data_IF_599440339055
#
_entry.id   IF_599440339055
#
_cell.length_a   1.000
_cell.length_b   1.000
_cell.length_c   1.000
_cell.angle_alpha   90.00
_cell.angle_beta   90.00
_cell.angle_gamma   90.00
#
_symmetry.space_group_name_H-M   'P 1'
#
loop_
_entity.id
_entity.type
_entity.pdbx_description
1 polymer ?
#
# COMPACT_ATOMS: atom_id res chain seq x y z
N UNK A 1 -9.25 -16.49 -17.76
CA UNK A 1 -9.49 -16.56 -16.67
C UNK A 1 -11.20 -16.65 -16.39
N UNK A 2 -11.75 -17.14 -15.08
CA UNK A 2 -13.35 -17.47 -15.14
C UNK A 2 -14.31 -16.50 -15.44
N UNK A 3 -14.42 -15.20 -15.25
CA UNK A 3 -15.09 -14.47 -15.84
C UNK A 3 -15.36 -14.58 -17.32
N UNK A 4 -14.14 -14.18 -17.95
CA UNK A 4 -13.64 -14.15 -19.48
C UNK A 4 -14.16 -15.53 -20.05
N UNK A 5 -14.50 -16.41 -19.38
CA UNK A 5 -14.99 -17.85 -19.97
C UNK A 5 -16.15 -18.01 -19.81
N UNK A 6 -17.16 -17.02 -18.73
CA UNK A 6 -18.32 -17.08 -19.38
C UNK A 6 -18.78 -15.75 -19.61
N UNK A 7 -18.09 -15.48 -20.46
CA UNK A 7 -18.57 -14.00 -21.42
C UNK A 7 -19.27 -13.00 -20.20
N UNK A 8 -18.72 -12.77 -19.20
CA UNK A 8 -19.24 -11.99 -18.47
C UNK A 8 -18.54 -10.49 -18.37
N UNK A 9 -17.34 -10.50 -19.64
CA UNK A 9 -16.63 -8.67 -20.14
C UNK A 9 -16.89 -8.77 -20.74
N UNK A 10 -18.06 -7.68 -20.80
CA UNK A 10 -18.91 -6.97 -21.71
C UNK A 10 -19.22 -5.74 -22.11
N UNK A 11 -19.51 -4.85 -22.87
CA UNK A 11 -19.48 -2.90 -22.79
C UNK A 11 -21.00 -3.02 -22.61
N UNK A 12 -21.70 -3.91 -22.73
CA UNK A 12 -23.43 -3.63 -22.34
C UNK A 12 -23.77 -4.86 -21.09
N UNK A 13 -23.76 -4.19 -20.02
CA UNK A 13 -23.67 -5.07 -18.80
C UNK A 13 -24.81 -4.54 -17.55
N UNK A 14 -25.98 -4.88 -17.50
CA UNK A 14 -27.02 -4.56 -16.73
C UNK A 14 -26.42 -4.64 -15.14
N UNK A 15 -27.11 -4.31 -14.28
CA UNK A 15 -27.04 -3.96 -12.61
C UNK A 15 -27.52 -5.25 -12.06
N UNK A 16 -28.68 -6.06 -12.90
CA UNK A 16 -29.05 -7.73 -12.49
C UNK A 16 -27.65 -8.38 -12.63
N UNK A 17 -26.91 -8.45 -13.53
CA UNK A 17 -26.27 -9.58 -14.14
C UNK A 17 -24.85 -9.09 -12.93
N UNK A 18 -24.27 -7.88 -12.51
CA UNK A 18 -23.25 -7.30 -11.47
C UNK A 18 -24.21 -7.97 -9.96
N UNK A 19 -25.16 -8.23 -10.07
CA UNK A 19 -25.52 -8.67 -8.58
C UNK A 19 -25.50 -10.04 -8.54
N UNK A 20 -25.70 -10.40 -9.44
CA UNK A 20 -26.03 -11.86 -9.85
C UNK A 20 -24.51 -12.89 -9.62
N UNK A 21 -23.78 -11.97 -10.02
CA UNK A 21 -22.19 -12.64 -10.25
C UNK A 21 -21.05 -12.17 -9.30
N UNK A 22 -21.16 -10.75 -8.63
CA UNK A 22 -20.32 -10.16 -8.01
C UNK A 22 -19.58 -10.70 -6.94
N UNK A 23 -20.49 -11.86 -6.59
CA UNK A 23 -19.77 -12.82 -5.27
C UNK A 23 -19.12 -14.21 -6.02
N UNK A 24 -19.72 -14.41 -7.62
CA UNK A 24 -18.94 -15.58 -7.83
C UNK A 24 -17.40 -15.49 -8.14
N UNK A 25 -16.50 -16.21 -7.63
CA UNK A 25 -15.35 -15.69 -7.94
C UNK A 25 -14.41 -17.22 -8.43
N UNK A 26 -13.62 -17.35 -8.99
CA UNK A 26 -12.83 -19.25 -9.86
C UNK A 26 -12.84 -19.70 -8.01
N UNK A 27 -13.35 -21.07 -8.28
CA UNK A 27 -12.64 -21.83 -7.12
C UNK A 27 -11.61 -22.38 -6.95
N UNK A 28 -10.36 -21.65 -7.53
CA UNK A 28 -9.65 -21.95 -7.43
C UNK A 28 -8.44 -21.15 -7.57
N UNK A 29 -8.52 -20.12 -6.18
CA UNK A 29 -7.81 -18.94 -5.82
C UNK A 29 -6.24 -19.32 -6.17
N UNK A 30 -5.72 -20.19 -5.73
CA UNK A 30 -4.19 -20.49 -5.90
C UNK A 30 -3.86 -20.63 -7.27
N UNK A 31 -5.07 -20.47 -8.17
CA UNK A 31 -4.30 -20.77 -9.94
C UNK A 31 -3.53 -19.39 -10.10
N UNK A 32 -2.59 -19.50 -10.95
CA UNK A 32 -1.43 -18.89 -11.96
C UNK A 32 -1.85 -17.70 -11.94
N UNK A 33 -1.32 -16.56 -11.92
CA UNK A 33 -1.83 -15.36 -12.26
C UNK A 33 -1.99 -15.32 -13.95
N UNK A 34 -3.14 -14.49 -13.92
CA UNK A 34 -3.28 -13.90 -15.52
C UNK A 34 -3.25 -12.84 -16.03
N UNK A 35 -2.52 -11.94 -15.07
CA UNK A 35 -1.44 -10.87 -15.35
C UNK A 35 0.15 -11.02 -14.93
N UNK A 36 0.48 -10.93 -15.48
CA UNK A 36 2.16 -11.40 -15.78
C UNK A 36 3.20 -10.15 -14.97
N UNK A 37 2.37 -8.93 -15.20
CA UNK A 37 3.43 -7.83 -14.48
C UNK A 37 3.44 -7.47 -12.84
N UNK A 38 4.08 -6.84 -12.43
CA UNK A 38 3.96 -6.60 -11.06
C UNK A 38 2.39 -6.08 -10.84
N UNK A 39 2.16 -6.60 -9.31
CA UNK A 39 0.51 -6.15 -8.96
C UNK A 39 0.51 -5.56 -7.20
N UNK A 40 -0.09 -4.70 -7.25
CA UNK A 40 0.16 -3.88 -6.28
C UNK A 40 -1.39 -4.21 -5.23
N UNK A 41 -1.69 -4.44 -4.30
CA UNK A 41 -2.92 -4.11 -3.94
C UNK A 41 -2.59 -3.01 -2.38
N UNK A 42 -3.96 -2.49 -2.59
CA UNK A 42 -3.23 -1.44 -0.91
C UNK A 42 -4.78 -2.24 -0.12
N UNK A 43 -3.90 -2.49 1.58
CA UNK A 43 -4.88 -2.80 2.35
C UNK A 43 -5.22 -1.89 3.22
N UNK A 44 -6.16 -1.90 3.47
CA UNK A 44 -6.78 -0.63 4.86
C UNK A 44 -7.48 -1.27 6.25
N UNK A 45 -7.04 -0.76 7.56
CA UNK A 45 -7.14 -1.20 8.93
C UNK A 45 -8.89 -0.83 8.76
N UNK A 46 -9.34 -0.05 7.96
CA UNK A 46 -11.21 0.19 8.48
C UNK A 46 -11.57 -0.62 7.59
N UNK A 47 -11.24 -1.66 6.60
CA UNK A 47 -12.05 -2.86 5.85
C UNK A 47 -11.42 -4.00 6.54
N UNK A 48 -12.14 -4.75 6.68
CA UNK A 48 -11.28 -6.06 7.12
C UNK A 48 -11.43 -7.51 6.54
N UNK A 49 -12.64 -7.15 5.09
CA UNK A 49 -13.04 -7.94 4.36
C UNK A 49 -11.55 -7.47 3.21
N UNK A 50 -10.54 -6.68 3.57
CA UNK A 50 -9.63 -6.27 2.48
C UNK A 50 -8.36 -7.64 2.72
N UNK A 51 -8.46 -7.79 4.36
CA UNK A 51 -7.15 -9.00 4.71
C UNK A 51 -7.83 -9.93 4.16
N UNK A 52 -9.00 -10.33 4.61
CA UNK A 52 -9.29 -12.00 3.92
C UNK A 52 -9.06 -12.03 2.54
N UNK A 53 -9.32 -11.25 1.41
CA UNK A 53 -9.47 -11.02 0.23
C UNK A 53 -8.20 -11.11 -0.29
N UNK A 54 -6.90 -10.64 0.51
CA UNK A 54 -5.48 -10.56 0.72
C UNK A 54 -4.95 -11.87 0.73
N UNK A 55 -5.36 -12.35 2.09
CA UNK A 55 -5.26 -13.84 2.12
C UNK A 55 -5.47 -14.78 1.11
N UNK A 56 -6.96 -14.66 0.64
CA UNK A 56 -7.95 -15.77 -0.34
C UNK A 56 -7.25 -16.03 -1.88
N UNK A 57 -6.51 -14.72 -1.58
CA UNK A 57 -6.21 -14.12 -3.56
C UNK A 57 -4.67 -13.65 -3.36
N UNK A 58 -3.79 -14.21 -2.39
CA UNK A 58 -2.23 -13.79 -2.88
C UNK A 58 -1.49 -13.97 -3.29
N UNK A 59 -1.87 -15.26 -4.40
CA UNK A 59 -0.85 -15.62 -4.92
C UNK A 59 -1.47 -15.02 -6.36
N UNK A 60 -2.42 -13.97 -6.56
CA UNK A 60 -2.44 -13.11 -7.51
C UNK A 60 -1.44 -11.69 -7.90
N UNK A 61 -1.39 -11.49 -6.04
CA UNK A 61 -0.37 -10.33 -6.20
C UNK A 61 1.29 -10.78 -6.25
N UNK A 62 2.13 -9.74 -6.53
CA UNK A 62 3.24 -9.28 -6.24
C UNK A 62 3.97 -8.63 -4.83
N UNK A 63 2.75 -7.51 -4.57
CA UNK A 63 3.39 -6.47 -3.68
C UNK A 63 1.73 -6.29 -3.02
N UNK A 64 1.82 -6.45 -1.69
CA UNK A 64 1.31 -5.74 -0.85
C UNK A 64 1.15 -4.49 0.09
N UNK A 65 0.10 -3.08 0.00
CA UNK A 65 0.63 -1.94 0.67
C UNK A 65 -0.24 -1.97 1.78
N UNK A 66 0.35 -2.29 3.36
CA UNK A 66 -1.07 -1.75 3.86
C UNK A 66 -0.77 -0.38 4.16
N UNK A 67 -1.88 0.15 4.79
CA UNK A 67 -1.95 1.70 4.88
C UNK A 67 -2.15 1.71 6.00
N UNK A 68 -1.10 1.57 7.26
CA UNK A 68 -1.02 2.47 8.31
C UNK A 68 -0.10 3.31 9.02
N UNK A 69 1.04 3.22 8.28
CA UNK A 69 2.20 4.47 9.02
C UNK A 69 1.79 5.86 8.12
N UNK A 70 2.21 6.51 8.95
CA UNK A 70 1.86 8.42 9.23
C UNK A 70 3.68 8.76 9.25
N UNK A 71 3.86 9.98 8.60
CA UNK A 71 4.87 10.37 9.12
C UNK A 71 4.47 11.61 9.07
N UNK A 72 4.68 12.58 10.77
CA UNK A 72 4.14 13.95 11.27
C UNK A 72 5.36 14.45 11.64
N UNK A 73 5.27 16.05 11.80
CA UNK A 73 6.24 16.89 12.95
C UNK A 73 5.56 16.85 14.02
N UNK A 74 6.65 16.54 14.71
CA UNK A 74 6.69 16.58 16.21
C UNK A 74 7.75 17.23 16.95
N UNK A 75 7.00 18.85 17.78
CA UNK A 75 8.27 19.86 17.73
C UNK A 75 9.26 20.24 16.59
N UNK A 76 10.57 19.88 17.03
CA UNK A 76 11.56 20.40 15.95
C UNK A 76 11.87 18.77 15.20
N UNK A 77 11.80 17.95 15.48
CA UNK A 77 11.97 16.63 15.14
C UNK A 77 10.44 15.87 14.13
N UNK A 78 10.43 14.72 13.77
CA UNK A 78 8.96 13.32 13.61
C UNK A 78 8.99 12.45 14.24
N UNK A 79 7.87 11.62 13.97
CA UNK A 79 7.79 10.98 14.32
C UNK A 79 6.61 9.79 13.40
N UNK A 80 7.00 8.29 13.63
CA UNK A 80 6.36 7.68 12.67
C UNK A 80 5.03 7.19 13.68
N UNK A 81 4.02 7.36 12.80
CA UNK A 81 2.84 6.85 13.63
C UNK A 81 2.27 5.86 13.28
N UNK A 82 0.92 4.94 13.60
CA UNK A 82 0.04 3.68 13.16
C UNK A 82 0.42 2.51 13.01
N UNK A 83 1.87 2.26 14.18
CA UNK A 83 2.37 1.35 14.41
C UNK A 83 1.12 0.07 15.08
N UNK A 84 0.53 0.60 15.75
CA UNK A 84 -0.81 0.00 16.58
C UNK A 84 -1.73 -1.00 15.56
N UNK A 85 -1.93 -0.33 14.28
CA UNK A 85 -2.58 -0.88 13.24
C UNK A 85 -1.98 -2.37 12.38
N UNK A 86 -0.36 -2.48 12.56
CA UNK A 86 0.41 -3.04 12.06
C UNK A 86 -0.34 -4.19 12.35
N UNK A 87 -0.46 -5.65 11.80
CA UNK A 87 -0.54 -7.05 11.99
C UNK A 87 0.41 -8.11 11.59
N UNK A 88 0.88 -8.14 12.92
CA UNK A 88 2.19 -9.33 12.27
C UNK A 88 1.88 -10.77 12.40
N UNK A 89 0.59 -11.04 12.50
CA UNK A 89 0.07 -12.40 12.28
C UNK A 89 -0.51 -12.43 11.34
N UNK A 90 -1.19 -11.46 10.75
CA UNK A 90 -1.64 -11.71 9.16
C UNK A 90 -0.44 -11.04 8.52
N UNK A 91 0.28 -10.56 8.31
CA UNK A 91 2.01 -10.89 7.91
C UNK A 91 2.62 -12.63 7.58
N UNK A 92 2.63 -12.79 9.10
CA UNK A 92 3.12 -14.32 8.72
C UNK A 92 2.47 -14.73 8.44
N UNK A 93 1.06 -15.23 8.61
CA UNK A 93 -0.11 -16.42 7.62
C UNK A 93 -0.07 -15.32 6.02
N UNK A 94 -0.18 -14.69 5.76
CA UNK A 94 0.64 -13.87 4.20
C UNK A 94 1.64 -14.89 3.95
N UNK A 95 2.70 -14.56 4.68
CA UNK A 95 4.10 -15.01 3.65
C UNK A 95 4.14 -16.50 3.81
N UNK A 96 3.36 -16.88 4.70
CA UNK A 96 3.48 -18.68 4.82
C UNK A 96 2.83 -19.26 3.82
N UNK A 97 1.58 -19.07 3.21
CA UNK A 97 0.61 -18.86 1.67
C UNK A 97 1.85 -18.68 0.46
N UNK A 98 2.25 -17.51 0.21
CA UNK A 98 3.15 -17.00 -0.75
C UNK A 98 4.14 -16.23 -0.50
N UNK A 99 5.50 -16.07 -1.32
CA UNK A 99 6.18 -15.58 -1.15
C UNK A 99 6.08 -13.97 -1.38
N UNK A 100 4.72 -13.47 -1.09
CA UNK A 100 4.81 -11.38 -1.43
C UNK A 100 5.60 -11.24 -1.00
N UNK A 101 5.52 -10.08 -1.41
CA UNK A 101 6.52 -8.60 -0.75
C UNK A 101 5.34 -7.68 0.10
N UNK A 102 6.04 -7.23 1.03
CA UNK A 102 4.91 -5.92 2.55
C UNK A 102 5.75 -5.36 2.23
N UNK A 103 5.28 -3.77 1.73
CA UNK A 103 5.49 -2.60 1.32
C UNK A 103 4.64 -1.77 2.35
N UNK A 104 4.47 -1.36 3.29
CA UNK A 104 3.38 -0.28 3.77
C UNK A 104 3.79 0.89 2.93
N UNK A 105 2.68 1.22 3.06
CA UNK A 105 2.65 2.73 2.61
C UNK A 105 2.36 3.13 3.60
N UNK A 106 3.80 4.75 3.36
CA UNK A 106 4.18 5.62 4.78
C UNK A 106 3.52 7.13 3.98
N UNK A 107 2.46 7.31 4.62
CA UNK A 107 2.14 8.52 4.07
C UNK A 107 3.03 10.22 4.90
N UNK A 108 3.64 11.10 4.36
CA UNK A 108 4.50 12.14 4.54
C UNK A 108 3.72 13.33 4.98
N UNK A 109 2.96 13.18 5.70
CA UNK A 109 2.28 14.44 6.42
C UNK A 109 2.73 15.97 6.92
N UNK A 110 4.17 15.02 7.46
CA UNK A 110 5.25 16.26 7.99
C UNK A 110 4.87 17.45 6.94
N UNK A 111 5.24 18.83 7.26
CA UNK A 111 5.49 20.23 6.48
C UNK A 111 6.96 19.70 5.49
N UNK A 112 6.42 19.86 4.44
CA UNK A 112 7.24 19.90 3.30
C UNK A 112 8.55 20.52 3.64
N UNK A 113 8.59 21.80 3.80
CA UNK A 113 9.65 22.53 3.82
C UNK A 113 10.92 22.05 4.58
N UNK A 114 10.18 21.36 6.51
CA UNK A 114 10.91 20.58 7.16
C UNK A 114 11.79 19.48 6.26
N UNK A 115 11.19 19.00 5.91
CA UNK A 115 12.05 17.50 5.03
C UNK A 115 13.03 17.82 3.74
N UNK A 116 12.43 18.72 2.65
CA UNK A 116 13.04 19.23 1.56
C UNK A 116 14.22 20.25 1.54
N UNK A 117 14.21 20.92 2.55
CA UNK A 117 15.66 22.01 2.86
C UNK A 117 16.32 21.85 3.99
N UNK A 118 16.03 20.68 4.94
CA UNK A 118 17.04 20.02 5.56
C UNK A 118 17.78 18.97 5.66
N UNK A 119 18.57 18.82 5.22
CA UNK A 119 19.61 17.18 5.25
C UNK A 119 19.36 16.36 6.29
N UNK A 120 19.59 17.10 7.46
CA UNK A 120 19.68 16.56 8.93
C UNK A 120 17.37 15.80 9.20
N UNK A 121 16.90 16.44 8.84
CA UNK A 121 15.56 16.07 8.93
C UNK A 121 15.55 14.84 7.78
N UNK A 122 15.67 14.88 6.92
CA UNK A 122 15.69 14.14 5.57
C UNK A 122 16.71 13.23 6.38
N UNK A 123 17.46 12.85 6.94
CA UNK A 123 17.75 11.98 7.60
C UNK A 123 17.34 10.73 8.71
N UNK A 124 16.87 11.74 9.48
CA UNK A 124 15.80 11.47 10.75
C UNK A 124 14.75 10.66 10.36
N UNK A 125 13.94 11.36 9.11
CA UNK A 125 13.17 10.59 8.76
C UNK A 125 13.51 9.02 7.69
N UNK A 126 14.39 9.33 7.46
CA UNK A 126 15.05 7.47 6.63
C UNK A 126 15.20 7.14 7.97
N UNK A 127 15.87 7.52 9.00
CA UNK A 127 16.42 6.66 10.15
C UNK A 127 15.02 5.75 10.65
N UNK A 128 14.01 6.88 10.69
CA UNK A 128 12.72 6.37 11.20
C UNK A 128 11.90 5.42 10.41
N UNK A 129 12.28 5.45 9.14
CA UNK A 129 11.12 4.45 8.14
C UNK A 129 12.40 3.08 8.17
N UNK A 130 13.55 2.98 7.82
CA UNK A 130 14.31 1.90 7.81
C UNK A 130 14.30 1.34 9.01
N UNK A 131 14.29 1.67 10.30
CA UNK A 131 14.31 1.28 11.22
C UNK A 131 13.37 0.25 11.96
N UNK A 132 11.88 0.89 11.04
CA UNK A 132 10.56 0.26 11.28
C UNK A 132 10.51 -0.92 10.58
N UNK A 133 11.63 -0.62 9.26
CA UNK A 133 11.03 -1.54 8.26
C UNK A 133 12.35 -3.07 8.74
N UNK A 134 13.18 -2.50 9.58
CA UNK A 134 13.92 -3.98 10.10
C UNK A 134 13.35 -4.01 11.30
N UNK A 135 12.52 -3.84 12.10
CA UNK A 135 11.68 -4.12 13.42
C UNK A 135 11.02 -4.96 12.65
N UNK A 136 10.15 -4.44 11.74
CA UNK A 136 8.56 -5.27 10.89
C UNK A 136 8.95 -6.16 10.18
N UNK A 137 10.19 -6.51 9.78
CA UNK A 137 10.75 -7.02 8.53
C UNK A 137 9.78 -6.81 7.08
N UNK A 138 9.65 -5.59 6.75
CA UNK A 138 8.89 -5.36 5.59
C UNK A 138 9.83 -5.67 4.25
N UNK A 139 9.52 -5.46 3.42
CA UNK A 139 10.64 -5.63 1.83
C UNK A 139 10.85 -4.40 1.07
N UNK A 140 10.06 -3.10 2.15
CA UNK A 140 10.12 -2.11 1.76
C UNK A 140 9.21 -1.12 2.12
N UNK A 141 8.66 0.32 1.30
CA UNK A 141 7.43 0.79 1.20
C UNK A 141 7.21 1.17 0.21
N UNK A 142 5.83 1.58 0.49
CA UNK A 142 4.75 3.00 -0.32
C UNK A 142 5.41 4.11 -0.21
N UNK A 143 6.06 4.70 -0.34
CA UNK A 143 6.20 6.63 0.23
C UNK A 143 5.03 7.25 -0.46
N UNK A 144 3.98 8.17 0.06
CA UNK A 144 3.64 8.77 -0.93
C UNK A 144 3.23 10.45 0.23
N UNK A 145 3.32 11.09 -0.29
CA UNK A 145 3.17 13.00 -0.35
C UNK A 145 3.06 13.31 -0.95
N UNK A 146 2.11 13.14 -2.69
CA UNK A 146 2.34 13.98 -3.26
C UNK A 146 0.95 15.34 -3.38
N UNK A 147 -0.30 14.49 -2.43
CA UNK A 147 -1.10 15.76 -2.11
C UNK A 147 -1.11 16.51 -1.16
N UNK A 148 0.21 16.60 -0.32
CA UNK A 148 0.77 17.67 0.57
C UNK A 148 1.69 18.24 -0.42
N UNK A 149 2.18 17.52 -0.83
CA UNK A 149 3.60 18.60 -1.84
C UNK A 149 2.65 19.50 -2.62
N UNK A 150 1.51 19.33 -3.73
CA UNK A 150 0.48 19.65 -4.24
C UNK A 150 0.31 21.01 -3.64
N UNK A 151 -0.50 20.69 -2.10
CA UNK A 151 -1.21 21.74 -1.33
C UNK A 151 0.02 22.89 -1.21
N UNK A 152 0.83 22.27 -0.98
CA UNK A 152 2.13 23.32 -0.58
C UNK A 152 2.75 23.93 -1.36
N UNK A 153 2.50 23.70 -2.79
CA UNK A 153 3.01 24.76 -3.92
C UNK A 153 4.77 23.93 -4.00
N UNK A 154 4.89 22.57 -3.75
CA UNK A 154 6.41 22.25 -4.04
C UNK A 154 6.17 21.80 -5.81
N UNK A 155 5.13 21.41 -6.37
CA UNK A 155 5.46 21.21 -7.36
C UNK A 155 5.36 22.40 -8.37
N UNK A 156 5.17 23.27 -8.10
CA UNK A 156 5.37 24.52 -8.76
C UNK A 156 7.11 25.72 -8.08
N UNK A 157 7.25 25.22 -7.22
CA UNK A 157 8.59 25.52 -6.86
C UNK A 157 10.30 25.05 -7.19
N UNK A 158 10.92 25.26 -8.06
CA UNK A 158 12.04 24.17 -8.55
C UNK A 158 12.98 24.77 -7.87
N UNK A 159 13.36 25.38 -6.66
CA UNK A 159 14.28 25.67 -5.64
C UNK A 159 13.95 24.69 -4.64
N UNK A 160 12.85 24.18 -4.42
CA UNK A 160 12.24 22.83 -3.54
C UNK A 160 13.02 21.50 -4.38
N UNK A 161 12.82 21.33 -5.72
CA UNK A 161 13.40 20.44 -6.23
C UNK A 161 15.28 20.27 -6.66
N UNK A 162 15.81 21.52 -6.36
CA UNK A 162 17.18 21.57 -6.44
C UNK A 162 17.80 21.19 -5.30
N UNK A 163 18.63 19.73 -5.20
CA UNK A 163 19.56 19.26 -4.15
C UNK A 163 20.62 18.95 -3.98
#
# INVERSE_FOLDING_TARGET
PYVRRRGLVETDISFRQVLNENMKTSDNSSQPRNFKNPMLAYITPWNSQGYEMANRFVNKFTHLSPVWYEIKSKGAGFILEGRDNSDKAWMRETRRISNIKILPRILLEAFPMQLLRKKRHRDEVIDLIVSECLVMQYDGIVLESWSRWAAYGVLHDPDMRIM
#
